data_IF_823622055228
#
_entry.id   IF_823622055228
#
_cell.length_a   1.000
_cell.length_b   1.000
_cell.length_c   1.000
_cell.angle_alpha   90.00
_cell.angle_beta   90.00
_cell.angle_gamma   90.00
#
_symmetry.space_group_name_H-M   'P 1'
#
loop_
_entity.id
_entity.type
_entity.pdbx_description
1 polymer ?
#
# COMPACT_ATOMS: atom_id res chain seq x y z
N UNK A 1 -8.22 8.37 8.58
CA UNK A 1 -8.08 7.06 8.24
C UNK A 1 -8.21 6.29 7.21
N UNK A 2 -6.63 6.07 6.19
CA UNK A 2 -7.04 4.99 5.14
C UNK A 2 -7.29 3.90 5.21
N UNK A 3 -8.34 3.47 4.45
CA UNK A 3 -9.15 2.28 4.27
C UNK A 3 -8.79 2.04 2.66
N UNK A 4 -8.17 0.56 3.07
CA UNK A 4 -7.47 -0.54 1.58
C UNK A 4 -8.74 -0.76 0.86
N UNK A 5 -8.39 -1.03 -0.18
CA UNK A 5 -9.76 -2.01 -1.17
C UNK A 5 -8.53 -2.84 -1.90
N UNK A 6 -8.42 -3.88 -1.77
CA UNK A 6 -7.73 -4.98 -2.48
C UNK A 6 -8.92 -5.34 -3.80
N UNK A 7 -8.25 -5.23 -5.04
CA UNK A 7 -9.03 -5.61 -6.55
C UNK A 7 -10.02 -6.62 -6.13
N UNK A 8 -9.21 -8.13 -5.89
CA UNK A 8 -10.01 -9.32 -6.08
C UNK A 8 -10.96 -9.75 -5.08
N UNK A 9 -11.58 -8.73 -4.20
CA UNK A 9 -12.66 -9.02 -4.07
C UNK A 9 -14.21 -8.68 -4.83
N UNK A 10 -13.82 -7.90 -5.67
CA UNK A 10 -15.28 -7.17 -6.22
C UNK A 10 -14.99 -7.91 -8.04
N UNK A 11 -13.71 -9.05 -8.18
CA UNK A 11 -13.46 -9.98 -9.08
C UNK A 11 -15.06 -11.02 -9.46
N UNK A 12 -15.55 -11.33 -8.25
CA UNK A 12 -16.52 -12.12 -8.71
C UNK A 12 -17.89 -12.22 -8.99
N UNK A 13 -17.88 -10.80 -9.85
CA UNK A 13 -19.19 -10.08 -10.73
C UNK A 13 -18.87 -10.79 -12.14
N UNK A 14 -19.60 -11.99 -12.91
CA UNK A 14 -19.55 -12.53 -13.78
C UNK A 14 -19.47 -11.22 -14.76
N UNK A 15 -18.62 -11.06 -15.18
CA UNK A 15 -18.33 -9.85 -16.86
C UNK A 15 -17.61 -10.64 -17.72
N UNK A 16 -17.33 -10.90 -18.32
CA UNK A 16 -17.00 -11.67 -19.51
C UNK A 16 -16.09 -10.64 -20.51
N UNK A 17 -14.88 -10.86 -20.15
CA UNK A 17 -13.38 -9.80 -21.04
C UNK A 17 -13.55 -9.39 -22.09
N UNK A 18 -13.89 -8.34 -22.63
CA UNK A 18 -13.65 -7.88 -23.67
C UNK A 18 -12.37 -8.01 -24.15
N UNK A 19 -11.91 -8.61 -25.38
CA UNK A 19 -10.65 -8.41 -25.61
C UNK A 19 -10.11 -7.03 -26.49
N UNK A 20 -11.53 -6.52 -27.25
CA UNK A 20 -11.28 -5.14 -28.16
C UNK A 20 -11.28 -4.07 -27.62
N UNK A 21 -11.49 -3.41 -26.70
CA UNK A 21 -11.47 -2.46 -25.69
C UNK A 21 -10.39 -2.45 -24.77
N UNK A 22 -9.55 -3.76 -23.86
CA UNK A 22 -8.74 -3.54 -22.86
C UNK A 22 -8.99 -2.45 -21.94
N UNK A 23 -10.51 -2.55 -21.69
CA UNK A 23 -10.57 -1.75 -20.21
C UNK A 23 -10.61 -2.78 -19.06
N UNK A 24 -10.26 -2.12 -17.81
CA UNK A 24 -10.56 -3.04 -16.53
C UNK A 24 -12.18 -3.23 -16.97
N UNK A 25 -12.90 -4.32 -16.32
CA UNK A 25 -14.21 -4.32 -16.44
C UNK A 25 -14.97 -3.13 -14.96
N UNK A 26 -13.94 -2.63 -14.47
CA UNK A 26 -14.82 -1.20 -13.79
C UNK A 26 -13.63 0.01 -13.82
N UNK A 27 -13.73 1.00 -14.11
CA UNK A 27 -13.16 1.96 -14.44
C UNK A 27 -12.65 2.59 -13.11
N UNK A 28 -11.37 3.23 -13.47
CA UNK A 28 -11.25 3.60 -12.17
C UNK A 28 -12.22 4.76 -11.81
N UNK A 29 -13.01 5.35 -12.72
CA UNK A 29 -13.59 6.67 -12.21
C UNK A 29 -14.89 5.96 -11.32
N UNK A 30 -15.42 4.52 -11.55
CA UNK A 30 -16.33 3.98 -10.77
C UNK A 30 -15.92 3.67 -9.68
N UNK A 31 -14.91 3.71 -9.25
CA UNK A 31 -14.39 3.20 -8.28
C UNK A 31 -14.01 4.45 -7.15
N UNK A 32 -13.83 5.74 -7.56
CA UNK A 32 -13.85 6.87 -7.35
C UNK A 32 -15.12 7.58 -6.88
N UNK A 33 -15.70 7.11 -7.62
CA UNK A 33 -17.29 7.62 -7.38
C UNK A 33 -17.79 7.24 -6.14
N UNK A 34 -17.74 5.92 -6.51
CA UNK A 34 -18.21 4.94 -4.86
C UNK A 34 -17.32 5.09 -3.84
N UNK A 35 -16.12 5.37 -3.73
CA UNK A 35 -14.89 6.15 -2.56
C UNK A 35 -15.69 7.42 -1.87
N UNK A 36 -16.45 8.32 -3.09
CA UNK A 36 -16.60 9.61 -3.08
C UNK A 36 -18.12 9.54 -2.13
N UNK A 37 -18.68 8.94 -2.84
CA UNK A 37 -20.09 9.00 -2.15
C UNK A 37 -20.04 7.88 -0.95
N UNK A 38 -19.08 6.99 -0.86
CA UNK A 38 -19.13 6.64 0.97
C UNK A 38 -18.46 7.54 1.78
N UNK A 39 -17.77 8.29 1.20
CA UNK A 39 -17.22 9.49 2.53
C UNK A 39 -18.54 10.34 2.60
N UNK A 40 -19.28 10.87 1.39
CA UNK A 40 -20.40 11.90 2.22
C UNK A 40 -21.50 10.86 2.78
N UNK A 41 -21.64 9.87 2.17
CA UNK A 41 -22.49 8.78 2.90
C UNK A 41 -22.10 8.92 4.94
N UNK A 42 -20.65 9.01 5.10
CA UNK A 42 -19.83 8.75 6.42
C UNK A 42 -19.80 9.88 7.01
N UNK A 43 -20.55 11.19 5.80
CA UNK A 43 -20.23 12.80 6.56
C UNK A 43 -18.51 12.78 6.99
N UNK A 44 -17.78 12.45 5.81
CA UNK A 44 -16.20 13.12 5.54
C UNK A 44 -15.83 13.72 4.71
N UNK A 45 -14.88 14.56 4.56
CA UNK A 45 -14.77 16.03 3.84
C UNK A 45 -14.23 14.63 2.31
N UNK A 46 -14.99 15.42 1.39
CA UNK A 46 -14.32 14.84 -0.23
C UNK A 46 -12.57 14.34 -0.21
N UNK A 47 -12.39 13.46 -0.73
CA UNK A 47 -10.91 12.99 -0.49
C UNK A 47 -10.01 12.89 0.75
N UNK A 48 -10.74 12.83 1.67
CA UNK A 48 -10.58 12.27 3.07
C UNK A 48 -9.84 10.80 2.78
N UNK A 49 -9.95 10.21 1.93
CA UNK A 49 -9.49 8.69 1.56
C UNK A 49 -9.07 8.23 0.02
N UNK A 50 -7.41 8.12 0.18
CA UNK A 50 -7.23 7.98 -0.64
C UNK A 50 -6.98 6.28 -1.11
N UNK A 51 -7.17 5.99 -2.70
CA UNK A 51 -7.29 5.15 -3.41
C UNK A 51 -6.20 4.19 -3.72
N UNK A 52 -5.95 3.19 -2.95
CA UNK A 52 -4.18 2.78 -3.97
C UNK A 52 -4.57 1.31 -4.37
N UNK A 53 -4.03 1.73 -5.75
CA UNK A 53 -4.17 0.62 -6.73
C UNK A 53 -3.20 -0.95 -6.66
N UNK A 54 -3.64 -1.63 -6.03
CA UNK A 54 -2.95 -2.91 -5.95
C UNK A 54 -2.48 -3.59 -7.22
N UNK A 55 -0.93 -3.62 -7.59
CA UNK A 55 -0.20 -3.92 -8.94
C UNK A 55 0.10 -5.23 -8.76
N UNK A 56 0.09 -6.14 -7.88
CA UNK A 56 0.88 -7.18 -7.49
C UNK A 56 -0.10 -8.22 -8.84
N UNK A 57 1.20 -8.93 -9.31
CA UNK A 57 1.00 -9.82 -10.32
C UNK A 57 0.00 -9.21 -11.46
N UNK A 58 0.32 -7.60 -11.61
CA UNK A 58 -0.30 -7.45 -12.71
C UNK A 58 0.32 -7.14 -14.32
N UNK A 59 0.04 -7.26 -15.35
CA UNK A 59 0.75 -7.05 -16.56
C UNK A 59 0.97 -5.33 -16.43
N UNK A 60 2.38 -5.25 -17.38
CA UNK A 60 2.88 -3.49 -17.29
C UNK A 60 1.83 -2.90 -18.17
N UNK A 61 0.82 -3.36 -18.73
CA UNK A 61 -0.43 -2.94 -19.78
C UNK A 61 -1.62 -2.29 -18.47
N UNK A 62 -1.95 -3.16 -17.53
CA UNK A 62 -2.78 -2.60 -17.23
C UNK A 62 -2.54 -1.62 -16.21
N UNK A 63 -1.16 -1.87 -15.33
CA UNK A 63 -0.59 -0.68 -14.67
C UNK A 63 -0.58 0.61 -15.05
N UNK A 64 0.02 0.61 -16.52
CA UNK A 64 -0.03 2.07 -17.71
C UNK A 64 -0.85 2.19 -17.78
N UNK A 65 -2.49 1.33 -18.11
CA UNK A 65 -3.76 2.26 -18.24
C UNK A 65 -4.46 2.91 -17.14
N UNK A 66 -4.20 2.63 -15.84
CA UNK A 66 -4.20 2.90 -14.82
C UNK A 66 -3.52 4.52 -14.46
N UNK A 67 -2.62 4.53 -15.04
CA UNK A 67 -1.32 5.64 -15.27
C UNK A 67 -1.90 6.60 -16.09
N UNK A 68 -2.48 6.05 -17.33
CA UNK A 68 -3.00 7.31 -18.22
C UNK A 68 -4.18 7.70 -17.79
N UNK A 69 -5.00 7.18 -16.77
CA UNK A 69 -6.30 7.74 -16.70
C UNK A 69 -5.88 9.07 -14.98
N UNK A 70 -4.68 9.14 -15.11
CA UNK A 70 -4.12 10.21 -14.60
C UNK A 70 -4.16 9.26 -12.82
N UNK A 71 -4.08 8.16 -12.74
CA UNK A 71 -4.23 7.88 -10.87
C UNK A 71 -1.90 7.34 -10.97
N UNK A 72 -1.66 8.02 -9.51
CA UNK A 72 -0.60 8.03 -9.42
C UNK A 72 -0.11 7.28 -8.03
N UNK A 73 -1.51 6.55 -7.43
CA UNK A 73 -0.71 6.16 -5.78
C UNK A 73 -1.13 4.60 -6.04
N UNK A 74 0.32 3.68 -6.06
CA UNK A 74 0.28 2.16 -6.12
C UNK A 74 0.64 1.21 -5.11
N UNK A 75 0.29 -0.10 -4.67
CA UNK A 75 0.51 -0.81 -3.92
C UNK A 75 0.98 -1.82 -4.75
N UNK A 76 2.41 -2.26 -4.05
CA UNK A 76 2.93 -3.43 -4.03
C UNK A 76 3.48 -4.69 -2.94
N UNK A 77 3.27 -5.94 -3.70
CA UNK A 77 3.67 -6.97 -2.00
C UNK A 77 4.96 -7.38 -1.83
N UNK A 78 5.44 -7.05 -3.01
CA UNK A 78 7.11 -7.82 -3.30
C UNK A 78 8.12 -6.51 -3.33
N UNK A 79 9.26 -6.34 -2.99
CA UNK A 79 10.39 -5.21 -3.26
C UNK A 79 10.84 -5.36 -4.50
N UNK A 80 11.18 -6.72 -4.88
CA UNK A 80 11.74 -7.28 -6.11
C UNK A 80 10.96 -7.49 -7.43
N UNK A 81 9.73 -7.21 -7.30
CA UNK A 81 8.69 -7.31 -8.46
C UNK A 81 8.33 -5.53 -8.56
N UNK A 82 8.44 -4.72 -7.84
CA UNK A 82 8.26 -3.12 -7.48
C UNK A 82 9.42 -3.12 -8.57
N UNK A 83 10.94 -3.09 -8.00
CA UNK A 83 12.28 -2.68 -8.23
C UNK A 83 11.72 -3.13 -9.67
N UNK A 84 11.56 -4.41 -10.20
CA UNK A 84 11.69 -4.48 -11.38
C UNK A 84 10.50 -3.90 -12.65
N UNK A 85 9.48 -3.77 -12.00
CA UNK A 85 8.37 -2.70 -12.61
C UNK A 85 8.66 -1.21 -12.89
N UNK A 86 9.04 -0.48 -11.97
CA UNK A 86 8.40 0.60 -11.54
C UNK A 86 9.34 2.10 -11.93
N UNK A 87 10.73 1.55 -11.67
CA UNK A 87 11.80 2.66 -12.69
C UNK A 87 11.23 2.80 -14.03
N UNK A 88 11.23 1.88 -14.37
CA UNK A 88 10.33 2.04 -16.08
C UNK A 88 8.96 3.04 -16.65
N UNK A 89 8.26 2.93 -15.51
CA UNK A 89 6.81 3.97 -15.12
C UNK A 89 7.34 5.35 -14.81
N UNK A 90 8.61 5.47 -13.92
CA UNK A 90 8.51 6.18 -13.24
C UNK A 90 9.53 7.29 -14.35
N UNK A 91 10.16 6.88 -15.45
CA UNK A 91 10.66 7.83 -16.04
C UNK A 91 9.33 8.01 -17.59
N UNK A 92 8.43 7.60 -17.58
CA UNK A 92 7.21 8.24 -18.44
C UNK A 92 6.37 9.27 -17.29
N UNK A 93 6.08 8.26 -15.61
CA UNK A 93 5.08 9.55 -15.52
C UNK A 93 5.68 9.95 -14.16
N UNK A 94 5.12 11.23 -14.33
CA UNK A 94 5.65 12.06 -12.47
C UNK A 94 5.11 11.43 -11.57
N UNK A 95 5.46 11.88 -10.43
CA UNK A 95 4.40 11.87 -9.31
C UNK A 95 4.02 10.61 -8.70
N UNK A 96 4.88 9.37 -9.05
CA UNK A 96 4.38 7.96 -8.89
C UNK A 96 4.51 7.74 -7.45
N UNK A 97 3.59 7.79 -6.35
CA UNK A 97 3.64 7.19 -4.73
C UNK A 97 3.49 5.80 -5.11
N UNK A 98 4.60 5.22 -4.61
CA UNK A 98 4.37 3.76 -4.68
C UNK A 98 4.35 3.19 -2.91
N UNK A 99 3.55 2.23 -2.57
CA UNK A 99 3.51 1.57 -1.40
C UNK A 99 3.99 0.38 -1.36
N UNK A 100 4.87 -0.33 -0.40
CA UNK A 100 5.02 -1.22 -0.06
C UNK A 100 3.36 -2.02 0.88
N UNK A 101 2.67 -2.96 0.53
CA UNK A 101 1.74 -2.88 1.42
C UNK A 101 2.01 -4.55 1.68
N UNK A 102 2.70 -5.51 0.85
CA UNK A 102 2.77 -6.64 1.69
C UNK A 102 4.13 -7.14 2.68
N UNK A 103 4.48 -8.18 3.01
CA UNK A 103 5.44 -8.31 4.21
C UNK A 103 6.49 -7.99 3.44
N UNK A 104 7.31 -7.41 4.87
CA UNK A 104 9.18 -6.54 4.17
C UNK A 104 9.82 -7.73 5.02
N UNK A 105 10.58 -8.34 4.53
CA UNK A 105 11.90 -8.93 4.91
C UNK A 105 12.94 -7.97 4.77
N UNK A 106 13.84 -8.11 6.17
CA UNK A 106 14.96 -7.23 6.84
C UNK A 106 15.80 -7.01 6.38
N UNK A 107 16.36 -7.97 5.13
CA UNK A 107 17.18 -7.83 4.06
C UNK A 107 17.23 -7.12 2.76
N UNK A 108 15.67 -7.00 2.64
CA UNK A 108 14.84 -5.90 1.30
C UNK A 108 14.66 -5.02 2.57
N UNK A 109 14.78 -4.18 3.17
CA UNK A 109 14.20 -3.13 4.07
C UNK A 109 14.96 -2.11 2.91
N UNK A 110 16.32 -2.13 2.90
CA UNK A 110 16.60 -0.66 1.80
C UNK A 110 16.70 -0.59 0.37
N UNK A 111 16.14 -1.49 0.28
CA UNK A 111 15.43 -1.50 -1.38
C UNK A 111 14.30 -0.73 -1.54
N UNK A 112 13.20 -1.45 0.04
CA UNK A 112 12.17 -1.12 -0.39
C UNK A 112 12.18 0.61 0.20
N UNK A 113 13.24 1.07 1.25
CA UNK A 113 13.12 2.26 1.32
C UNK A 113 13.35 3.14 0.51
N UNK A 114 14.13 2.90 -0.40
CA UNK A 114 14.77 3.53 -1.39
C UNK A 114 13.62 3.73 -3.04
N UNK A 115 12.77 2.44 -2.79
CA UNK A 115 11.75 2.89 -3.72
C UNK A 115 10.47 3.24 -3.33
N UNK A 116 10.01 3.15 -1.78
CA UNK A 116 8.31 3.20 -2.16
C UNK A 116 8.27 4.64 -1.15
N UNK A 117 7.29 5.29 -1.09
CA UNK A 117 6.98 6.56 -0.28
C UNK A 117 6.31 5.97 1.21
N UNK A 118 5.97 4.75 1.03
CA UNK A 118 4.55 4.45 2.24
C UNK A 118 5.21 2.78 1.98
N UNK A 119 5.49 2.19 3.86
CA UNK A 119 5.52 1.02 4.08
C UNK A 119 4.69 0.61 4.70
N UNK A 120 3.62 -0.63 4.37
CA UNK A 120 2.68 -0.63 5.36
C UNK A 120 2.68 -1.66 6.34
N UNK A 121 3.68 -2.89 6.31
CA UNK A 121 3.82 -3.66 6.83
C UNK A 121 4.80 -3.82 8.24
N UNK A 122 4.95 -2.59 8.94
CA UNK A 122 6.04 -2.84 9.97
C UNK A 122 5.21 -3.33 11.37
N UNK A 123 5.70 -4.97 11.14
CA UNK A 123 4.85 -6.02 12.29
C UNK A 123 5.56 -6.26 13.37
N UNK A 124 7.21 -5.92 13.46
CA UNK A 124 8.08 -7.06 14.74
C UNK A 124 9.05 -5.36 15.14
N UNK A 125 9.83 -5.89 16.03
CA UNK A 125 10.70 -4.96 16.86
C UNK A 125 11.72 -4.97 15.59
N UNK A 126 12.30 -6.23 15.08
CA UNK A 126 13.95 -6.68 14.51
C UNK A 126 13.42 -5.46 13.02
N UNK A 127 12.45 -5.14 12.46
CA UNK A 127 12.07 -4.33 11.56
C UNK A 127 12.45 -3.18 11.59
N UNK A 128 11.60 -2.83 12.90
CA UNK A 128 11.54 -1.50 12.94
C UNK A 128 12.98 -1.04 13.53
N UNK A 129 14.07 -1.76 14.33
CA UNK A 129 15.32 -1.38 14.18
C UNK A 129 15.90 -1.68 13.24
N UNK A 130 15.61 -2.10 12.20
CA UNK A 130 16.69 -1.90 10.96
C UNK A 130 16.06 -0.88 10.19
N UNK A 131 14.78 -0.37 9.82
CA UNK A 131 14.63 0.50 9.26
C UNK A 131 14.71 2.18 10.07
N UNK A 132 15.06 2.09 11.28
CA UNK A 132 15.51 3.35 11.95
C UNK A 132 16.79 3.34 11.32
N UNK A 133 18.19 2.38 11.13
CA UNK A 133 19.63 2.57 11.54
C UNK A 133 19.32 3.15 9.98
N UNK A 134 18.73 2.54 8.83
CA UNK A 134 18.78 2.45 7.66
C UNK A 134 18.39 3.83 7.13
N UNK A 135 17.24 4.55 8.16
CA UNK A 135 16.49 6.19 7.96
C UNK A 135 17.63 7.13 8.22
N UNK A 136 19.03 6.43 9.20
CA UNK A 136 19.66 7.46 9.51
C UNK A 136 20.70 7.08 8.62
N UNK A 137 21.05 6.46 8.17
CA UNK A 137 22.39 6.00 6.85
C UNK A 137 21.30 6.73 5.55
N UNK A 138 20.46 6.81 5.17
CA UNK A 138 20.06 7.42 3.93
C UNK A 138 19.46 8.74 4.27
N UNK A 139 19.23 9.37 5.32
CA UNK A 139 19.13 10.52 5.48
C UNK A 139 17.55 10.77 5.32
N UNK A 140 17.00 9.95 5.23
CA UNK A 140 15.31 9.80 4.55
C UNK A 140 14.96 8.96 5.20
N UNK A 141 13.46 8.87 5.61
CA UNK A 141 12.74 7.27 6.11
C UNK A 141 11.26 7.62 5.42
N UNK A 142 10.31 6.60 4.05
CA UNK A 142 9.13 6.91 3.96
C UNK A 142 8.43 6.78 5.06
N UNK A 143 7.07 6.93 4.33
CA UNK A 143 5.97 6.87 5.47
C UNK A 143 5.74 5.59 6.04
N UNK A 144 5.54 5.20 7.11
CA UNK A 144 5.13 3.91 8.37
C UNK A 144 3.81 3.58 8.57
N UNK A 145 3.48 2.64 8.48
CA UNK A 145 2.02 2.17 8.86
C UNK A 145 2.30 0.73 9.63
N UNK A 146 1.95 0.42 11.26
CA UNK A 146 2.36 -0.65 11.93
C UNK A 146 0.89 -1.42 11.32
N UNK A 147 1.56 -2.67 11.08
CA UNK A 147 0.61 -4.07 10.85
C UNK A 147 -0.16 -4.30 11.82
N UNK A 148 -1.44 -4.60 11.53
CA UNK A 148 -2.57 -4.99 13.24
C UNK A 148 -3.16 -5.92 12.51
N UNK A 149 -2.47 -7.38 13.15
CA UNK A 149 -3.30 -8.20 13.32
C UNK A 149 -4.54 -8.13 13.98
N UNK A 150 -6.04 -7.26 13.48
CA UNK A 150 -7.11 -7.43 13.52
C UNK A 150 -8.15 -8.57 14.06
N UNK A 151 -7.87 -10.22 13.25
CA UNK A 151 -8.70 -10.69 13.04
C UNK A 151 -8.18 -12.05 14.84
N UNK A 152 -6.75 -11.52 15.03
CA UNK A 152 -5.89 -12.58 16.01
C UNK A 152 -6.16 -14.17 15.42
N UNK A 153 -5.47 -14.16 14.27
CA UNK A 153 -5.16 -14.86 13.48
C UNK A 153 -3.61 -15.30 13.52
N UNK A 154 -3.19 -16.59 14.24
CA UNK A 154 -1.91 -16.90 14.24
C UNK A 154 -1.58 -17.62 12.73
N UNK A 155 -2.03 -17.69 11.94
CA UNK A 155 -1.08 -17.44 10.57
C UNK A 155 -0.87 -16.60 9.84
N UNK A 156 -1.84 -15.11 10.21
CA UNK A 156 -1.48 -13.73 9.51
C UNK A 156 -0.22 -13.20 10.25
N UNK A 157 0.10 -12.48 9.85
CA UNK A 157 1.30 -11.34 9.90
C UNK A 157 0.25 -9.88 10.10
N UNK A 158 1.07 -9.19 11.65
CA UNK A 158 0.89 -8.45 11.76
C UNK A 158 1.20 -8.18 13.75
N UNK A 159 1.32 -7.21 14.40
CA UNK A 159 1.04 -7.38 15.84
C UNK A 159 -0.56 -7.26 16.40
N UNK A 160 -0.01 -7.86 17.59
CA UNK A 160 -1.70 -8.32 18.58
C UNK A 160 -2.32 -6.76 18.61
N UNK A 161 -3.75 -6.71 18.61
CA UNK A 161 -4.03 -5.21 19.29
C UNK A 161 -3.91 -4.67 20.29
N UNK A 162 -3.60 -5.78 21.35
CA UNK A 162 -2.96 -5.62 22.58
C UNK A 162 -2.11 -5.00 22.75
N UNK A 163 -0.83 -5.42 21.93
CA UNK A 163 0.42 -4.96 21.77
C UNK A 163 0.36 -3.76 21.12
N UNK A 164 -0.23 -3.46 19.97
CA UNK A 164 0.22 -2.15 19.06
C UNK A 164 0.11 -0.87 20.22
N UNK A 165 0.08 -0.46 20.84
CA UNK A 165 0.28 0.79 21.67
C UNK A 165 1.39 0.76 22.53
N UNK A 166 2.00 -0.18 22.94
CA UNK A 166 3.55 -0.50 23.30
C UNK A 166 4.41 -0.36 21.77
N UNK A 167 4.65 -0.97 20.95
CA UNK A 167 5.07 -1.30 19.90
C UNK A 167 4.92 0.35 19.12
N UNK A 168 4.27 0.57 18.61
CA UNK A 168 4.06 1.73 18.03
C UNK A 168 5.11 3.01 18.88
N UNK A 169 5.04 2.85 20.23
CA UNK A 169 5.62 4.02 21.51
C UNK A 169 6.87 3.50 21.27
N UNK A 170 7.13 1.97 21.08
CA UNK A 170 8.45 1.71 21.20
C UNK A 170 9.31 1.91 19.62
N UNK A 171 8.78 2.10 18.37
CA UNK A 171 9.04 2.50 17.36
C UNK A 171 9.54 4.31 17.15
N UNK A 172 8.24 4.82 17.94
CA UNK A 172 8.46 6.32 17.59
C UNK A 172 9.62 7.05 18.76
N UNK A 173 9.94 5.94 19.65
CA UNK A 173 11.31 6.37 20.66
C UNK A 173 12.57 5.26 19.65
N UNK A 174 12.53 5.19 18.49
CA UNK A 174 13.26 4.77 17.36
C UNK A 174 13.40 6.15 16.18
N UNK A 175 12.77 7.17 16.59
CA UNK A 175 12.72 8.22 15.78
C UNK A 175 11.94 7.88 14.12
N UNK A 176 11.52 6.48 14.16
CA UNK A 176 10.34 6.64 13.07
C UNK A 176 9.28 7.50 13.10
N UNK A 177 8.61 7.79 11.49
CA UNK A 177 7.24 8.43 11.12
C UNK A 177 6.26 7.68 11.37
N UNK A 178 5.94 7.12 12.29
CA UNK A 178 4.71 6.58 12.49
C UNK A 178 3.28 6.90 12.31
N UNK A 179 3.01 7.05 10.97
CA UNK A 179 1.68 7.64 10.55
C UNK A 179 0.50 7.09 10.58
N UNK A 180 0.06 5.85 10.97
CA UNK A 180 -0.87 5.28 11.09
C UNK A 180 -0.71 3.84 11.38
N UNK A 181 -2.27 3.01 10.82
CA UNK A 181 -1.97 1.07 11.39
C UNK A 181 -2.36 0.78 10.12
N UNK A 182 -2.20 -0.22 9.67
CA UNK A 182 -2.82 -1.17 8.59
C UNK A 182 -3.77 -2.64 8.81
N UNK A 183 -4.78 -2.47 8.88
CA UNK A 183 -5.15 -4.57 8.88
C UNK A 183 -5.99 -4.50 7.50
N UNK A 184 -5.60 -5.92 7.51
CA UNK A 184 -6.45 -6.70 6.98
C UNK A 184 -7.61 -7.27 7.40
N UNK A 185 -8.85 -7.15 6.97
CA UNK A 185 -10.14 -7.88 8.22
C UNK A 185 -9.92 -8.77 7.93
N UNK A 186 -10.73 -9.61 8.46
CA UNK A 186 -10.64 -11.07 8.26
C UNK A 186 -12.01 -11.45 7.03
#
# INVERSE_FOLDING_TARGET
>A
RTRFYTLPQLWHAQHTFDPITKRCPMALADITDRLRKAESDAGREPGSVELIAISKNQPNERVEAVLQEGHRVFGENRVQEAAGKWPMFRETYESVDLHLVGPLQTNKARQAMELCQAIHSLDRPKLAKTLARLAQELGSCPDLFVQVNTGEEDQKAGIWPAEAGAFIKGARALELSIRGVMCNPP
#
